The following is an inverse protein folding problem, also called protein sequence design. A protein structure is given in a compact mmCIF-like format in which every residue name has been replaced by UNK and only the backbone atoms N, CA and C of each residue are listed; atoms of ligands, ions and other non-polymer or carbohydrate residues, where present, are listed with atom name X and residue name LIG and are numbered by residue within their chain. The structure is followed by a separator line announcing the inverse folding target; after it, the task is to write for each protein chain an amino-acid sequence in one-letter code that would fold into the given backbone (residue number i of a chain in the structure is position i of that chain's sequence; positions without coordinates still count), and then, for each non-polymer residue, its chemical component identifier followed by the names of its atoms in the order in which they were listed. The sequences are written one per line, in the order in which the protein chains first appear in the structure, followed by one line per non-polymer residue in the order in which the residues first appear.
data_IF_627881192147
#
_entry.id   IF_627881192147
#
_cell.length_a   1.000
_cell.length_b   1.000
_cell.length_c   1.000
_cell.angle_alpha   90.00
_cell.angle_beta   90.00
_cell.angle_gamma   90.00
#
_symmetry.space_group_name_H-M   'P 1'
#
loop_
_entity.id
_entity.type
_entity.pdbx_description
1 polymer ?
#
# COMPACT_ATOMS: atom_id res chain seq x y z
N UNK A 1 -39.25 -11.42 7.21
CA UNK A 1 -37.96 -9.99 7.57
C UNK A 1 -36.98 -10.22 6.80
N UNK A 2 -36.39 -9.69 5.77
CA UNK A 2 -35.38 -9.83 5.12
C UNK A 2 -34.52 -9.16 4.11
N UNK A 3 -34.12 -8.31 5.26
CA UNK A 3 -33.37 -6.66 5.29
C UNK A 3 -31.90 -6.52 5.78
N UNK A 4 -31.02 -7.42 6.53
CA UNK A 4 -30.20 -6.86 7.06
C UNK A 4 -28.59 -7.83 6.22
N UNK A 5 -28.99 -8.68 5.22
CA UNK A 5 -27.56 -9.27 4.44
C UNK A 5 -27.04 -8.42 3.48
N UNK A 6 -28.23 -7.65 3.01
CA UNK A 6 -27.78 -7.12 1.34
C UNK A 6 -26.72 -6.40 1.42
N UNK A 7 -27.08 -4.98 2.96
CA UNK A 7 -26.20 -3.98 3.25
C UNK A 7 -24.63 -4.20 4.01
N UNK A 8 -24.67 -5.05 4.49
CA UNK A 8 -22.93 -6.00 4.85
C UNK A 8 -22.28 -6.39 3.56
N UNK A 9 -23.03 -7.09 2.21
CA UNK A 9 -21.99 -7.22 1.29
C UNK A 9 -21.81 -5.83 0.59
N UNK A 10 -22.78 -4.85 0.32
CA UNK A 10 -22.03 -3.68 -0.27
C UNK A 10 -20.62 -2.61 0.50
N UNK A 11 -20.88 -3.11 1.75
CA UNK A 11 -19.74 -2.35 2.41
C UNK A 11 -18.55 -2.70 2.45
N UNK A 12 -18.61 -4.68 2.05
CA UNK A 12 -17.31 -5.95 1.83
C UNK A 12 -17.18 -5.34 0.46
N UNK A 13 -17.99 -5.05 -0.52
CA UNK A 13 -17.34 -4.75 -1.80
C UNK A 13 -16.83 -3.08 -2.26
N UNK A 14 -17.42 -2.06 -1.01
CA UNK A 14 -17.00 -0.86 -1.46
C UNK A 14 -15.01 -1.13 -0.53
N UNK A 15 -15.42 -1.99 0.68
CA UNK A 15 -14.08 -1.84 1.33
C UNK A 15 -12.96 -2.51 0.23
N UNK A 16 -13.56 -3.80 -0.59
CA UNK A 16 -12.48 -4.32 -1.44
C UNK A 16 -11.86 -3.54 -2.71
N UNK A 17 -13.25 -2.76 -3.15
CA UNK A 17 -12.79 -1.92 -4.42
C UNK A 17 -12.09 -0.87 -3.93
N UNK A 18 -11.70 -0.41 -2.37
CA UNK A 18 -10.82 0.60 -2.48
C UNK A 18 -9.27 0.14 -1.72
N UNK A 19 -9.30 -1.14 -1.10
CA UNK A 19 -7.73 -1.73 -0.61
C UNK A 19 -7.78 -2.49 -2.01
N UNK A 20 -8.34 -2.82 -2.89
CA UNK A 20 -7.49 -3.18 -4.85
C UNK A 20 -7.20 -1.87 -4.73
N UNK A 21 -7.54 -1.04 -5.10
CA UNK A 21 -6.66 0.38 -5.34
C UNK A 21 -5.79 0.83 -4.57
N UNK A 22 -5.38 0.37 -3.91
CA UNK A 22 -4.19 0.60 -3.03
C UNK A 22 -3.43 -0.79 -2.54
N UNK A 23 -3.05 -1.38 -3.44
CA UNK A 23 -1.98 -3.07 -3.30
C UNK A 23 -0.91 -2.41 -3.29
N UNK A 24 -0.17 -2.55 -2.65
CA UNK A 24 1.43 -2.31 -1.49
C UNK A 24 1.67 -3.46 -2.28
N UNK A 25 2.81 -4.25 -3.32
CA UNK A 25 3.62 -5.60 -3.37
C UNK A 25 5.13 -4.41 -2.89
N UNK A 26 5.46 -5.95 -1.84
CA UNK A 26 6.98 -5.79 -1.99
C UNK A 26 7.62 -6.60 -2.62
N UNK A 27 8.70 -5.51 -3.39
CA UNK A 27 9.66 -6.19 -5.25
C UNK A 27 11.11 -6.44 -4.45
N UNK A 28 11.79 -5.43 -3.18
CA UNK A 28 12.60 -6.13 -2.89
C UNK A 28 13.07 -5.80 -1.59
N UNK A 29 13.68 -6.43 -0.27
CA UNK A 29 14.47 -5.79 1.07
C UNK A 29 15.42 -5.77 1.08
N UNK A 30 15.99 -4.89 1.92
CA UNK A 30 17.76 -5.11 1.83
C UNK A 30 17.40 -4.34 3.28
N UNK A 31 18.37 -5.09 4.27
CA UNK A 31 18.95 -4.82 5.79
C UNK A 31 20.36 -4.23 5.49
N UNK A 32 20.59 -2.78 5.91
CA UNK A 32 22.24 -2.47 5.72
C UNK A 32 21.96 -1.89 6.98
N UNK A 33 22.97 -2.00 7.82
CA UNK A 33 23.98 -1.31 9.07
C UNK A 33 22.67 -1.49 10.31
N UNK A 34 21.78 -2.02 10.36
CA UNK A 34 20.80 -2.29 11.20
C UNK A 34 19.60 -1.12 10.70
N UNK A 35 19.53 -0.39 9.53
CA UNK A 35 18.30 0.07 8.77
C UNK A 35 17.89 -1.03 7.81
N UNK A 36 16.58 -0.82 7.92
CA UNK A 36 15.59 -1.80 6.87
C UNK A 36 14.87 -1.01 5.69
N UNK A 37 15.01 -0.96 4.81
CA UNK A 37 14.56 -0.50 3.79
C UNK A 37 13.49 -1.64 2.65
N UNK A 38 12.74 -1.16 2.37
CA UNK A 38 11.42 -1.94 0.86
C UNK A 38 12.05 -1.04 -0.16
N UNK A 39 11.99 -2.51 -1.50
CA UNK A 39 11.10 -2.03 -2.38
C UNK A 39 9.86 -1.94 -2.31
N UNK A 40 8.84 -1.23 -2.33
CA UNK A 40 7.68 -1.63 -2.65
C UNK A 40 6.93 -0.63 -4.24
N UNK A 41 5.80 -1.88 -4.75
CA UNK A 41 5.20 -1.14 -6.12
C UNK A 41 3.72 -0.57 -5.21
N UNK A 42 3.24 0.23 -5.65
CA UNK A 42 2.27 0.92 -5.29
C UNK A 42 1.54 1.30 -6.32
N UNK A 43 0.47 1.28 -7.32
CA UNK A 43 -0.57 1.89 -8.33
C UNK A 43 0.48 1.56 -9.59
N UNK A 44 1.57 1.07 -9.74
CA UNK A 44 2.74 0.96 -10.30
C UNK A 44 3.67 1.51 -10.59
N UNK A 45 4.00 2.63 -9.63
CA UNK A 45 5.50 3.48 -9.12
C UNK A 45 5.99 2.67 -8.19
N UNK A 46 7.31 2.32 -8.34
CA UNK A 46 8.04 2.22 -7.20
C UNK A 46 8.70 3.21 -6.45
N UNK A 47 8.61 2.75 -4.80
CA UNK A 47 9.37 3.57 -3.96
C UNK A 47 10.16 2.94 -3.40
N UNK A 48 11.25 3.59 -2.61
CA UNK A 48 12.12 3.07 -1.54
C UNK A 48 11.31 3.64 -0.11
N UNK A 49 11.23 2.44 0.74
CA UNK A 49 10.37 3.36 2.19
C UNK A 49 11.30 2.21 3.09
N UNK A 50 11.61 2.67 4.53
CA UNK A 50 11.92 2.45 5.63
C UNK A 50 10.32 1.76 6.17
N UNK A 51 10.47 0.59 7.25
CA UNK A 51 9.82 0.36 7.91
C UNK A 51 8.49 0.73 8.58
N UNK A 52 9.04 2.13 8.77
CA UNK A 52 7.35 2.85 9.61
C UNK A 52 6.84 2.94 8.26
N UNK A 53 6.85 3.83 7.33
CA UNK A 53 6.48 4.26 5.89
C UNK A 53 5.67 3.19 5.40
N UNK A 54 6.69 1.70 5.47
CA UNK A 54 6.12 0.30 4.81
C UNK A 54 4.70 -0.11 5.41
N UNK A 55 4.61 0.01 7.15
CA UNK A 55 3.90 0.68 7.91
C UNK A 55 2.41 1.09 7.48
N UNK A 56 2.78 2.58 7.45
CA UNK A 56 1.77 2.85 6.69
C UNK A 56 1.12 3.14 5.43
N UNK A 57 1.63 2.20 4.23
CA UNK A 57 1.49 1.91 3.28
C UNK A 57 0.56 1.44 3.35
N UNK A 58 0.75 -0.18 4.31
CA UNK A 58 0.14 -1.54 4.43
C UNK A 58 -1.06 -1.23 4.86
N UNK A 59 -0.99 0.58 5.96
CA UNK A 59 -2.67 0.34 6.75
C UNK A 59 -3.54 1.49 5.53
N UNK A 60 -3.06 2.02 4.67
CA UNK A 60 -4.01 2.24 3.27
C UNK A 60 -3.74 3.92 3.45
N UNK A 61 -2.54 3.93 4.11
CA UNK A 61 -1.86 5.77 3.33
C UNK A 61 -1.33 5.72 1.86
N UNK A 62 -1.47 6.50 1.26
CA UNK A 62 -1.06 6.57 -0.17
C UNK A 62 0.55 7.43 0.02
N UNK A 63 1.05 6.98 -1.35
CA UNK A 63 2.54 7.18 -1.20
C UNK A 63 2.50 9.00 -1.78
N UNK A 64 1.81 9.80 -1.79
CA UNK A 64 1.78 10.93 -1.69
C UNK A 64 1.45 11.51 -0.90
N UNK A 65 0.36 10.85 0.37
CA UNK A 65 0.03 11.40 1.38
C UNK A 65 1.64 11.33 2.65
N UNK A 66 2.65 10.41 2.58
CA UNK A 66 3.74 9.85 2.62
C UNK A 66 4.66 10.98 2.51
N UNK A 67 4.23 11.94 1.36
CA UNK A 67 5.16 13.04 0.13
C UNK A 67 6.42 11.91 -0.04
N UNK A 68 6.06 10.63 -0.66
CA UNK A 68 7.18 9.74 -0.89
C UNK A 68 7.90 10.22 -2.38
N UNK A 69 8.97 9.97 -2.47
CA UNK A 69 9.27 10.23 -3.95
C UNK A 69 9.50 8.80 -4.69
N UNK A 70 8.93 8.97 -5.67
CA UNK A 70 9.14 7.68 -6.80
C UNK A 70 10.75 7.55 -6.58
N UNK A 71 11.17 6.18 -6.48
CA UNK A 71 12.36 5.33 -7.01
C UNK A 71 12.42 5.22 -8.67
N UNK A 72 12.51 6.55 -9.16
CA UNK A 72 12.66 6.66 -11.18
C UNK A 72 12.98 5.51 -11.01
N UNK A 73 12.84 5.23 -12.05
CA UNK A 73 13.58 3.95 -13.02
C UNK A 73 15.01 4.71 -13.59
N UNK A 74 15.75 4.46 -12.91
CA UNK A 74 17.19 5.41 -13.77
C UNK A 74 17.60 3.56 -14.78
N UNK A 75 16.53 4.19 -16.28
CA UNK A 75 16.96 3.73 -17.25
C UNK A 75 18.12 4.60 -18.31
#
# INVERSE_FOLDING_TARGET
MDSSVSSQNAKRAAVRKALDRHKVYITAQRFSGGSYEARVLVDGEVYWVDELRLSQLRAGISPSELELIPAGDEG
#
